data_IF_517809869271
#
_entry.id   IF_517809869271
#
_cell.length_a   1.000
_cell.length_b   1.000
_cell.length_c   1.000
_cell.angle_alpha   90.00
_cell.angle_beta   90.00
_cell.angle_gamma   90.00
#
_symmetry.space_group_name_H-M   'P 1'
#
loop_
_entity.id
_entity.type
_entity.pdbx_description
1 polymer ?
#
# COMPACT_ATOMS: atom_id res chain seq x y z
N UNK A 1 -5.78 31.23 6.03
CA UNK A 1 -7.13 30.94 7.14
C UNK A 1 -7.17 29.18 7.23
N UNK A 2 -7.75 29.10 8.67
CA UNK A 2 -8.07 27.27 9.02
C UNK A 2 -9.43 27.48 8.58
N UNK A 3 -9.88 26.43 8.10
CA UNK A 3 -11.72 25.98 7.93
C UNK A 3 -11.39 24.87 8.80
N UNK A 4 -12.65 24.62 9.74
CA UNK A 4 -12.66 23.29 10.70
C UNK A 4 -13.28 22.45 9.74
N UNK A 5 -13.56 21.37 9.42
CA UNK A 5 -14.25 20.36 9.04
C UNK A 5 -15.29 19.99 9.98
N UNK A 6 -16.45 19.32 9.51
CA UNK A 6 -17.29 19.15 10.49
C UNK A 6 -17.32 17.36 10.77
N UNK A 7 -17.66 16.70 11.95
CA UNK A 7 -17.05 15.57 12.44
C UNK A 7 -18.18 15.04 10.81
N UNK A 8 -17.01 13.48 11.28
CA UNK A 8 -17.20 12.85 9.48
C UNK A 8 -16.76 13.38 8.39
N UNK A 9 -16.46 14.41 8.28
CA UNK A 9 -16.07 15.22 6.26
C UNK A 9 -14.97 14.56 6.48
N UNK A 10 -13.63 14.55 7.29
CA UNK A 10 -12.81 14.07 6.98
C UNK A 10 -12.81 12.68 6.43
N UNK A 11 -13.68 11.72 6.82
CA UNK A 11 -13.88 10.35 6.33
C UNK A 11 -14.50 10.09 4.62
N UNK A 12 -15.01 11.55 4.50
CA UNK A 12 -15.39 11.40 2.76
C UNK A 12 -14.93 11.61 2.11
N UNK A 13 -13.33 12.71 2.87
CA UNK A 13 -12.50 13.55 1.88
C UNK A 13 -11.48 12.56 1.57
N UNK A 14 -11.25 11.75 2.94
CA UNK A 14 -10.13 11.02 2.67
C UNK A 14 -10.46 9.43 2.65
N UNK A 15 -10.17 8.79 1.48
CA UNK A 15 -11.19 7.24 1.21
C UNK A 15 -10.13 6.19 2.37
N UNK A 16 -10.76 5.34 2.94
CA UNK A 16 -10.00 4.31 3.66
C UNK A 16 -9.15 3.26 2.83
N UNK A 17 -9.32 3.06 1.38
CA UNK A 17 -8.69 2.49 0.59
C UNK A 17 -8.08 3.97 -0.39
N UNK A 18 -6.68 3.61 -0.98
CA UNK A 18 -5.81 4.36 -2.01
C UNK A 18 -6.53 4.62 -3.19
N UNK A 19 -7.03 5.46 -3.58
CA UNK A 19 -7.33 6.46 -4.74
C UNK A 19 -6.75 6.00 -5.92
N UNK A 20 -6.75 6.14 -7.30
CA UNK A 20 -5.91 5.73 -8.21
C UNK A 20 -4.95 7.08 -8.89
N UNK A 21 -5.12 8.44 -8.05
CA UNK A 21 -4.13 9.36 -7.97
C UNK A 21 -3.27 8.97 -7.06
N UNK A 22 -3.86 8.69 -5.64
CA UNK A 22 -3.00 7.85 -4.66
C UNK A 22 -1.91 7.22 -5.00
N UNK A 23 -2.07 5.78 -5.84
CA UNK A 23 -1.51 4.84 -6.21
C UNK A 23 -0.56 5.48 -6.98
N UNK A 24 -0.80 6.25 -7.89
CA UNK A 24 0.38 6.97 -8.70
C UNK A 24 0.99 7.68 -7.96
N UNK A 25 1.01 8.40 -6.90
CA UNK A 25 1.79 9.06 -5.92
C UNK A 25 2.94 8.06 -5.20
N UNK A 26 2.09 7.18 -4.47
CA UNK A 26 2.79 6.27 -4.14
C UNK A 26 3.73 5.12 -4.98
N UNK A 27 3.45 4.73 -6.41
CA UNK A 27 4.62 4.17 -6.96
C UNK A 27 5.42 4.64 -6.61
N UNK A 28 5.71 6.07 -6.67
CA UNK A 28 7.20 7.00 -6.40
C UNK A 28 8.03 6.89 -7.89
N UNK A 29 9.58 7.29 -7.00
CA UNK A 29 10.21 7.11 -8.18
C UNK A 29 10.73 5.67 -8.58
N UNK A 30 11.02 5.76 -9.99
CA UNK A 30 11.65 4.31 -10.53
C UNK A 30 12.39 3.37 -9.89
N UNK A 31 13.44 4.28 -8.68
CA UNK A 31 14.03 3.46 -7.51
C UNK A 31 13.42 2.72 -6.91
N UNK A 32 12.08 3.31 -6.37
CA UNK A 32 10.96 2.71 -5.71
C UNK A 32 10.39 1.28 -6.58
N UNK A 33 10.09 1.95 -7.21
CA UNK A 33 9.69 0.78 -8.71
C UNK A 33 10.34 -0.75 -8.70
N UNK A 34 11.67 -0.11 -8.92
CA UNK A 34 12.42 -1.53 -9.17
C UNK A 34 13.26 -2.25 -7.56
N UNK A 35 12.82 -1.29 -6.76
CA UNK A 35 13.21 -1.84 -5.40
C UNK A 35 12.14 -3.24 -4.90
N UNK A 36 10.77 -2.59 -5.36
CA UNK A 36 9.72 -3.24 -5.24
C UNK A 36 9.79 -5.13 -6.30
N UNK A 37 10.33 -4.34 -7.51
CA UNK A 37 10.11 -5.53 -8.18
C UNK A 37 11.30 -6.43 -7.71
N UNK A 38 12.41 -5.87 -6.82
CA UNK A 38 13.23 -6.98 -6.24
C UNK A 38 12.54 -7.54 -5.52
N UNK A 39 11.91 -6.66 -4.46
CA UNK A 39 11.39 -7.36 -3.15
C UNK A 39 10.61 -8.76 -3.83
N UNK A 40 9.36 -7.92 -4.91
CA UNK A 40 8.69 -9.45 -5.60
C UNK A 40 9.49 -10.52 -5.87
N UNK A 41 10.23 -10.35 -6.84
CA UNK A 41 11.09 -11.08 -7.38
C UNK A 41 11.98 -12.22 -6.26
N UNK A 42 12.61 -11.48 -5.22
CA UNK A 42 13.36 -12.23 -4.60
C UNK A 42 12.15 -13.18 -3.63
N UNK A 43 11.35 -12.45 -2.69
CA UNK A 43 10.25 -12.97 -2.13
C UNK A 43 9.22 -13.81 -3.09
N UNK A 44 9.16 -13.64 -3.88
CA UNK A 44 8.37 -14.50 -4.73
C UNK A 44 8.78 -16.27 -5.24
N UNK A 45 10.20 -15.72 -5.63
CA UNK A 45 10.74 -17.01 -5.85
C UNK A 45 11.52 -18.04 -4.90
N UNK A 46 11.72 -17.36 -3.35
CA UNK A 46 12.27 -18.08 -2.46
C UNK A 46 11.05 -19.04 -1.59
N UNK A 47 9.88 -18.41 -1.73
CA UNK A 47 8.34 -18.76 -1.21
C UNK A 47 8.38 -19.79 -2.67
N UNK A 48 8.42 -19.50 -3.94
CA UNK A 48 8.38 -20.77 -4.70
C UNK A 48 8.80 -21.74 -4.68
N UNK A 49 10.47 -21.47 -4.61
CA UNK A 49 11.22 -22.94 -4.32
C UNK A 49 10.99 -23.58 -3.00
N UNK A 50 10.45 -22.61 -1.89
CA UNK A 50 10.33 -23.49 -0.67
C UNK A 50 8.86 -24.41 -1.20
N UNK A 51 7.86 -24.19 -1.28
CA UNK A 51 6.95 -24.66 -2.12
C UNK A 51 6.76 -25.69 -2.82
N UNK A 52 8.11 -25.83 -3.83
CA UNK A 52 8.41 -26.90 -4.80
C UNK A 52 8.83 -28.43 -4.06
N UNK A 53 9.79 -28.09 -2.87
CA UNK A 53 9.85 -28.75 -2.24
C UNK A 53 9.18 -29.40 -0.84
N UNK A 54 8.58 -28.76 -0.43
CA UNK A 54 7.12 -28.69 0.46
C UNK A 54 6.39 -30.50 0.04
N UNK A 55 5.87 -30.02 -1.50
CA UNK A 55 5.38 -31.05 -2.05
C UNK A 55 5.75 -32.59 -2.13
N UNK A 56 6.60 -32.77 -1.23
CA UNK A 56 7.30 -33.83 -1.03
C UNK A 56 6.65 -34.78 -0.04
N UNK A 57 5.74 -34.07 0.47
CA UNK A 57 4.82 -34.56 1.77
C UNK A 57 4.66 -33.58 2.71
N UNK A 58 4.21 -32.59 2.57
CA UNK A 58 4.08 -31.33 3.61
C UNK A 58 2.12 -30.82 3.42
N UNK A 59 1.25 -31.03 4.25
CA UNK A 59 0.11 -30.05 3.68
C UNK A 59 0.28 -28.92 4.12
N UNK A 60 1.53 -28.38 3.71
CA UNK A 60 1.36 -26.26 3.84
C UNK A 60 2.25 -25.75 2.48
N UNK A 61 2.18 -27.28 1.81
CA UNK A 61 2.29 -26.62 0.39
C UNK A 61 1.04 -25.76 -0.57
N UNK A 62 -0.04 -25.39 -0.62
CA UNK A 62 -1.01 -24.42 -0.74
C UNK A 62 -0.75 -23.25 -0.13
N UNK A 63 -0.28 -23.49 0.69
CA UNK A 63 0.43 -21.97 2.08
C UNK A 63 1.14 -21.32 0.95
N UNK A 64 2.08 -22.18 0.85
CA UNK A 64 3.79 -21.55 0.22
C UNK A 64 3.41 -20.99 -1.25
N UNK A 65 2.49 -21.63 -2.04
CA UNK A 65 2.16 -20.87 -2.77
C UNK A 65 1.45 -19.47 -3.07
N UNK A 66 0.20 -19.59 -2.11
CA UNK A 66 -0.14 -17.97 -1.89
C UNK A 66 0.18 -17.05 -1.93
N UNK A 67 1.01 -17.73 -0.42
CA UNK A 67 2.44 -16.40 -0.51
C UNK A 67 3.58 -16.12 -1.73
N UNK A 68 3.52 -17.02 -2.26
CA UNK A 68 4.40 -16.88 -3.60
C UNK A 68 3.86 -16.14 -4.54
N UNK A 69 2.50 -16.24 -4.68
CA UNK A 69 1.59 -15.14 -5.49
C UNK A 69 1.47 -13.94 -4.82
N UNK A 70 1.63 -13.77 -3.41
CA UNK A 70 1.36 -12.78 -3.32
C UNK A 70 2.52 -11.71 -3.34
N UNK A 71 3.64 -12.56 -3.10
CA UNK A 71 4.70 -11.85 -3.52
C UNK A 71 5.21 -11.32 -4.97
N UNK A 72 4.47 -12.01 -5.71
CA UNK A 72 4.86 -11.70 -7.17
C UNK A 72 3.60 -10.63 -7.39
N UNK A 73 2.62 -10.44 -6.62
CA UNK A 73 1.63 -9.28 -6.73
C UNK A 73 2.09 -8.09 -6.13
N UNK A 74 3.28 -8.37 -5.54
CA UNK A 74 3.62 -7.02 -4.21
C UNK A 74 4.09 -5.39 -5.01
N UNK A 75 4.23 -5.93 -6.57
CA UNK A 75 4.47 -4.19 -7.65
C UNK A 75 2.80 -3.68 -7.38
N UNK A 76 1.74 -4.58 -7.55
CA UNK A 76 0.92 -3.99 -7.30
C UNK A 76 0.27 -3.64 -6.43
N UNK A 77 -0.07 -4.02 -5.50
CA UNK A 77 -0.88 -3.97 -3.83
C UNK A 77 0.26 -3.24 -3.30
N UNK A 78 1.40 -2.89 -3.06
CA UNK A 78 2.04 -3.00 -2.37
C UNK A 78 2.24 -1.08 -2.07
N UNK A 79 1.93 -0.46 -3.10
CA UNK A 79 1.51 1.04 -3.24
C UNK A 79 0.10 1.36 -2.68
N UNK A 80 -0.94 0.42 -3.25
CA UNK A 80 -2.58 0.62 -2.44
C UNK A 80 -2.32 0.27 -0.98
N UNK A 81 -1.34 -0.48 -0.45
CA UNK A 81 -0.97 -0.60 1.22
C UNK A 81 -0.86 0.68 1.94
N UNK A 82 0.65 1.15 1.14
CA UNK A 82 1.21 2.42 1.56
C UNK A 82 0.61 3.97 1.45
N UNK A 83 -0.47 3.89 0.59
CA UNK A 83 -1.56 5.16 0.40
C UNK A 83 -2.54 4.42 1.58
N UNK A 84 -2.91 3.62 1.57
CA UNK A 84 -3.99 3.26 2.51
C UNK A 84 -3.55 3.48 4.05
N UNK A 85 -2.31 3.34 4.10
CA UNK A 85 -2.00 3.44 5.52
C UNK A 85 -1.42 4.66 5.98
N UNK A 86 -1.20 5.69 4.73
CA UNK A 86 -1.80 6.99 4.97
C UNK A 86 -2.81 7.90 5.22
N UNK A 87 -3.51 7.24 4.50
CA UNK A 87 -4.88 7.79 4.45
C UNK A 87 -5.79 7.19 6.28
N UNK A 88 -5.25 6.07 6.77
CA UNK A 88 -5.59 5.33 8.29
C UNK A 88 -5.00 6.57 9.16
N UNK A 89 -3.55 6.96 8.83
CA UNK A 89 -3.14 7.67 9.62
C UNK A 89 -3.81 9.30 9.98
N UNK A 90 -4.30 9.73 8.96
CA UNK A 90 -4.95 10.90 8.41
C UNK A 90 -6.46 10.69 9.27
N UNK A 91 -7.12 9.43 9.34
CA UNK A 91 -8.31 9.26 9.83
C UNK A 91 -8.45 8.98 11.41
N UNK A 92 -7.23 8.69 12.05
CA UNK A 92 -7.53 8.96 13.09
C UNK A 92 -7.70 9.59 13.93
N UNK A 93 -7.60 11.27 13.50
CA UNK A 93 -7.00 12.41 14.31
C UNK A 93 -8.93 12.95 14.41
N UNK A 94 -9.12 13.26 15.42
CA UNK A 94 -10.51 13.17 15.89
C UNK A 94 -11.00 14.93 15.20
N UNK A 95 -9.98 15.36 14.92
CA UNK A 95 -10.17 16.73 13.99
C UNK A 95 -9.30 17.19 13.48
N UNK A 96 -10.11 17.76 12.42
CA UNK A 96 -8.93 18.39 11.01
C UNK A 96 -9.44 19.76 9.88
N UNK A 97 -8.35 20.28 9.41
CA UNK A 97 -9.10 21.63 8.93
C UNK A 97 -8.27 21.81 7.96
N UNK A 98 -8.96 22.42 6.39
CA UNK A 98 -8.22 23.14 5.91
C UNK A 98 -7.77 24.04 5.62
N UNK A 99 -6.28 24.61 5.12
CA UNK A 99 -5.41 25.33 5.13
C UNK A 99 -5.34 25.60 3.99
N UNK A 100 -5.62 27.69 4.01
CA UNK A 100 -5.94 28.20 3.01
C UNK A 100 -4.48 29.05 2.87
N UNK A 101 -3.86 28.80 1.88
CA UNK A 101 -2.39 29.85 2.26
C UNK A 101 -2.27 30.45 0.89
N UNK A 102 -2.18 32.22 1.24
CA UNK A 102 -2.02 32.82 0.09
C UNK A 102 -0.58 33.27 -0.16
N UNK A 103 -0.25 32.92 -0.99
CA UNK A 103 1.29 33.28 -1.55
C UNK A 103 1.60 34.39 -1.88
N UNK A 104 2.03 35.66 -0.87
CA UNK A 104 2.79 36.62 -0.77
C UNK A 104 3.90 36.69 -1.56
N UNK A 105 4.33 37.90 -2.72
CA UNK A 105 5.25 37.90 -3.81
C UNK A 105 5.99 39.02 -2.81
#
# INVERSE_FOLDING_TARGET
MLIPLKPGELQRLIPAVATGNQFRASLGSPQQVLQRLMIAAIGGVITFLIYNQAQLGSRWGPVWLVISVAFFLYVLWGPIVEAGQRNATLRRYPAAALFEGEVAD
#
